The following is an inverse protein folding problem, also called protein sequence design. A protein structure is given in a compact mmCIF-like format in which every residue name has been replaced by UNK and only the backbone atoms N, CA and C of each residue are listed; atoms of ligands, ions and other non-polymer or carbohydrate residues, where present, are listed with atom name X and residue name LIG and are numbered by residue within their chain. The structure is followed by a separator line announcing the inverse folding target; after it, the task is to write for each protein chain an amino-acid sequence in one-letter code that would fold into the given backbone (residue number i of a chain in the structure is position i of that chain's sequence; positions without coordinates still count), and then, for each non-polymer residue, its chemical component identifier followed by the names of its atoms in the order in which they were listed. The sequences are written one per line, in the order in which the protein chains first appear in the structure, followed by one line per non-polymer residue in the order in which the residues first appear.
data_IF_440211463834
#
_entry.id   IF_440211463834
#
_cell.length_a   1.000
_cell.length_b   1.000
_cell.length_c   1.000
_cell.angle_alpha   90.00
_cell.angle_beta   90.00
_cell.angle_gamma   90.00
#
_symmetry.space_group_name_H-M   'P 1'
#
loop_
_entity.id
_entity.type
_entity.pdbx_description
1 polymer ?
#
# COMPACT_ATOMS: atom_id res chain seq x y z
N UNK A 1 8.43 30.91 0.14
CA UNK A 1 7.64 31.03 -0.98
C UNK A 1 7.21 30.03 -1.56
N UNK A 2 5.93 29.51 -2.01
CA UNK A 2 4.83 28.47 -2.22
C UNK A 2 5.30 27.04 -1.87
N UNK A 3 4.27 26.88 -1.10
CA UNK A 3 3.12 25.58 -2.16
C UNK A 3 4.05 24.08 -2.09
N UNK A 4 3.61 22.82 -2.17
CA UNK A 4 2.04 22.66 -2.20
C UNK A 4 2.11 21.03 -0.76
N UNK A 5 0.77 21.25 -0.26
CA UNK A 5 0.78 20.17 0.80
C UNK A 5 -0.28 19.18 -0.11
N UNK A 6 0.18 17.98 0.09
CA UNK A 6 -0.29 16.71 -0.41
C UNK A 6 -1.16 16.45 0.60
N UNK A 7 -2.18 15.66 -0.26
CA UNK A 7 -3.98 15.76 0.44
C UNK A 7 -3.82 14.06 1.39
N UNK A 8 -4.38 14.02 2.45
CA UNK A 8 -4.82 13.16 3.10
C UNK A 8 -6.29 13.30 3.31
N UNK A 9 -7.42 12.41 3.01
CA UNK A 9 -9.02 12.50 3.17
C UNK A 9 -8.80 11.82 4.97
N UNK A 10 -9.61 12.56 5.75
CA UNK A 10 -10.47 12.04 6.81
C UNK A 10 -11.66 12.62 6.97
N UNK A 11 -12.49 13.03 6.40
CA UNK A 11 -13.62 13.44 6.79
C UNK A 11 -15.01 12.34 6.14
N UNK A 12 -15.88 11.63 6.95
CA UNK A 12 -17.18 11.51 6.71
C UNK A 12 -18.30 11.82 5.85
N UNK A 13 -19.13 11.36 5.29
CA UNK A 13 -19.93 11.63 4.35
C UNK A 13 -20.05 12.24 3.21
N UNK A 14 -20.31 11.05 1.74
CA UNK A 14 -21.33 11.55 1.15
C UNK A 14 -22.01 9.78 0.78
N UNK A 15 -23.47 9.83 2.03
CA UNK A 15 -23.87 8.81 1.83
C UNK A 15 -25.10 8.97 0.91
N UNK A 16 -24.39 8.49 -0.19
CA UNK A 16 -25.21 7.83 -1.73
C UNK A 16 -24.60 6.65 -2.02
N UNK A 17 -24.62 5.61 -1.15
CA UNK A 17 -24.64 4.31 -1.58
C UNK A 17 -25.78 4.35 -3.12
N UNK A 18 -24.97 3.76 -3.97
CA UNK A 18 -25.74 3.26 -5.12
C UNK A 18 -26.79 2.82 -4.86
N UNK A 19 -28.20 3.23 -5.18
CA UNK A 19 -29.40 2.20 -4.81
C UNK A 19 -29.76 1.88 -5.93
N UNK A 20 -30.11 0.70 -6.07
CA UNK A 20 -30.71 -0.15 -7.49
C UNK A 20 -31.85 -0.72 -7.07
N UNK A 21 -33.03 0.49 -7.55
CA UNK A 21 -34.61 0.00 -7.61
C UNK A 21 -34.91 -1.20 -8.94
N UNK A 22 -35.04 -2.56 -8.76
CA UNK A 22 -36.21 -3.00 -9.96
C UNK A 22 -37.55 -3.40 -9.72
N UNK A 23 -38.47 -3.12 -10.44
CA UNK A 23 -40.03 -3.16 -9.98
C UNK A 23 -39.99 -4.07 -11.48
N UNK A 24 -40.34 -5.04 -10.81
CA UNK A 24 -41.10 -6.37 -11.46
C UNK A 24 -42.90 -6.00 -11.50
N UNK A 25 -43.68 -5.53 -12.81
CA UNK A 25 -45.07 -5.67 -12.86
C UNK A 25 -45.57 -6.74 -13.74
N UNK A 26 -46.59 -7.37 -13.08
CA UNK A 26 -47.27 -8.36 -13.53
C UNK A 26 -48.57 -7.46 -13.90
N UNK A 27 -49.12 -7.28 -14.78
CA UNK A 27 -51.02 -6.62 -15.26
C UNK A 27 -51.42 -7.47 -16.06
N UNK A 28 -52.78 -7.30 -16.23
CA UNK A 28 -54.22 -8.23 -16.18
C UNK A 28 -54.14 -9.44 -15.52
N UNK A 29 -53.76 -9.98 -14.95
CA UNK A 29 -54.00 -11.03 -13.77
C UNK A 29 -55.37 -11.01 -13.30
N UNK A 30 -56.17 -12.14 -13.40
CA UNK A 30 -57.40 -12.22 -13.15
C UNK A 30 -57.32 -13.25 -11.69
N UNK A 31 -56.75 -12.98 -10.99
CA UNK A 31 -56.46 -13.58 -9.40
C UNK A 31 -57.32 -13.85 -8.55
N UNK A 32 -58.32 -15.01 -8.62
CA UNK A 32 -59.56 -15.29 -7.51
C UNK A 32 -58.18 -15.41 -6.55
N UNK A 33 -58.41 -14.89 -5.30
CA UNK A 33 -57.60 -15.21 -4.09
C UNK A 33 -58.49 -15.25 -2.70
N UNK A 34 -57.82 -15.62 -1.60
CA UNK A 34 -58.27 -15.47 -0.25
C UNK A 34 -58.40 -14.27 0.41
N UNK A 35 -59.22 -14.20 1.25
CA UNK A 35 -58.95 -13.01 1.62
C UNK A 35 -57.86 -12.32 2.62
N UNK A 36 -57.28 -13.61 3.15
CA UNK A 36 -56.44 -13.42 3.87
C UNK A 36 -55.11 -14.01 3.18
N UNK A 37 -55.03 -13.61 1.71
CA UNK A 37 -53.51 -13.95 1.34
C UNK A 37 -52.67 -12.34 1.27
N UNK A 38 -51.47 -12.57 1.50
CA UNK A 38 -50.66 -10.96 1.65
C UNK A 38 -50.65 -11.25 0.11
N UNK A 39 -49.82 -9.96 0.27
CA UNK A 39 -49.89 -8.94 -1.35
C UNK A 39 -48.68 -9.87 -2.20
N UNK A 40 -47.31 -10.61 -1.57
CA UNK A 40 -46.39 -11.55 -2.22
C UNK A 40 -47.01 -13.14 -2.88
N UNK A 41 -48.18 -13.58 -1.95
CA UNK A 41 -48.85 -14.51 -2.42
C UNK A 41 -49.87 -14.08 -3.65
N UNK A 42 -50.11 -12.95 -3.60
CA UNK A 42 -51.21 -12.71 -5.62
C UNK A 42 -50.29 -12.48 -5.93
N UNK A 43 -49.18 -12.12 -6.11
CA UNK A 43 -48.37 -11.35 -7.14
C UNK A 43 -47.47 -12.87 -7.73
N UNK A 44 -46.95 -13.53 -6.93
CA UNK A 44 -47.04 -15.66 -7.09
C UNK A 44 -47.85 -15.92 -7.87
N UNK A 45 -49.33 -15.81 -7.41
CA UNK A 45 -50.48 -16.44 -7.96
C UNK A 45 -51.00 -16.08 -9.40
N UNK A 46 -50.18 -14.79 -9.61
CA UNK A 46 -50.80 -14.09 -11.08
C UNK A 46 -49.62 -14.67 -12.27
N UNK A 47 -50.01 -15.54 -12.76
CA UNK A 47 -49.39 -16.83 -13.64
C UNK A 47 -48.77 -15.70 -14.92
N UNK A 48 -49.06 -14.15 -15.19
CA UNK A 48 -48.20 -13.30 -16.47
C UNK A 48 -47.01 -13.21 -16.35
N UNK A 49 -46.37 -12.99 -17.36
CA UNK A 49 -45.24 -12.35 -17.62
C UNK A 49 -44.76 -11.26 -16.79
N UNK A 50 -44.12 -11.29 -16.26
CA UNK A 50 -43.57 -9.27 -15.54
C UNK A 50 -42.80 -8.38 -16.72
N UNK A 51 -43.37 -7.23 -16.47
CA UNK A 51 -42.30 -6.24 -17.40
C UNK A 51 -41.55 -5.71 -16.36
N UNK A 52 -40.23 -5.92 -16.63
CA UNK A 52 -39.01 -5.62 -15.83
C UNK A 52 -39.10 -3.52 -15.91
N UNK A 53 -38.77 -2.83 -14.99
CA UNK A 53 -38.23 -1.93 -15.34
C UNK A 53 -37.03 -1.20 -14.34
N UNK A 54 -35.98 -0.49 -14.19
CA UNK A 54 -35.24 -0.38 -13.06
C UNK A 54 -34.74 0.66 -13.44
N UNK A 55 -34.29 1.64 -12.01
CA UNK A 55 -34.36 2.80 -11.79
C UNK A 55 -33.18 2.88 -10.88
N UNK A 56 -31.92 3.89 -10.79
CA UNK A 56 -30.85 3.99 -9.83
C UNK A 56 -30.14 4.82 -10.10
N UNK A 57 -29.44 5.43 -9.36
CA UNK A 57 -28.46 6.37 -8.67
C UNK A 57 -27.07 5.88 -9.27
N UNK A 58 -26.08 6.41 -10.20
CA UNK A 58 -25.09 5.81 -9.88
C UNK A 58 -23.94 6.48 -8.73
N UNK A 59 -22.87 6.10 -8.71
CA UNK A 59 -21.67 7.02 -7.80
C UNK A 59 -21.56 7.99 -7.88
N UNK A 60 -22.47 8.91 -9.06
CA UNK A 60 -22.18 10.54 -8.88
C UNK A 60 -23.34 10.96 -8.50
N UNK A 61 -24.45 10.02 -8.32
CA UNK A 61 -26.16 10.40 -8.23
C UNK A 61 -26.89 10.74 -9.82
N UNK A 62 -26.46 10.62 -11.08
CA UNK A 62 -26.93 10.21 -12.13
C UNK A 62 -27.53 9.21 -12.20
N UNK A 63 -28.74 9.46 -13.08
CA UNK A 63 -29.60 8.63 -13.05
C UNK A 63 -29.34 7.51 -14.26
N UNK A 64 -29.66 6.41 -13.50
CA UNK A 64 -29.14 4.98 -14.89
C UNK A 64 -30.50 4.39 -14.57
N UNK A 65 -30.45 3.74 -16.26
CA UNK A 65 -31.76 3.36 -16.65
C UNK A 65 -31.60 1.72 -16.90
N UNK A 66 -30.55 1.22 -17.00
CA UNK A 66 -29.97 0.17 -17.33
C UNK A 66 -29.25 -1.06 -16.41
N UNK A 67 -29.18 -1.89 -15.86
CA UNK A 67 -28.14 -2.50 -15.26
C UNK A 67 -26.98 -2.68 -15.31
N UNK A 68 -26.31 -2.48 -14.06
CA UNK A 68 -24.65 -2.17 -14.18
C UNK A 68 -24.28 -3.46 -14.97
N UNK A 69 -23.63 -2.47 -15.79
CA UNK A 69 -22.71 -3.80 -17.12
C UNK A 69 -21.08 -3.86 -16.66
N UNK A 70 -20.44 -3.91 -15.17
CA UNK A 70 -19.56 -3.93 -14.73
C UNK A 70 -20.36 -4.68 -12.66
N UNK A 71 -20.55 -5.75 -13.17
CA UNK A 71 -20.70 -6.35 -12.12
C UNK A 71 -19.44 -7.04 -11.38
N UNK A 72 -19.34 -6.44 -9.93
CA UNK A 72 -18.32 -6.67 -8.81
C UNK A 72 -18.06 -8.38 -9.10
N UNK A 73 -16.88 -8.62 -9.15
CA UNK A 73 -16.41 -10.20 -9.39
C UNK A 73 -17.17 -10.95 -8.34
N UNK A 74 -17.99 -11.14 -7.43
CA UNK A 74 -18.75 -12.09 -7.05
C UNK A 74 -19.99 -12.28 -7.50
N UNK A 75 -19.33 -14.22 -8.14
CA UNK A 75 -21.02 -14.80 -8.87
C UNK A 75 -21.97 -14.72 -7.74
N UNK A 76 -23.11 -14.66 -8.03
CA UNK A 76 -24.32 -15.56 -9.06
C UNK A 76 -24.90 -14.50 -8.92
N UNK A 77 -26.31 -15.00 -10.05
CA UNK A 77 -27.34 -14.37 -10.19
C UNK A 77 -28.47 -14.94 -9.10
N UNK A 78 -28.18 -15.97 -8.42
CA UNK A 78 -28.93 -16.75 -7.55
C UNK A 78 -28.81 -16.29 -5.73
N UNK A 79 -27.77 -15.64 -5.61
CA UNK A 79 -27.45 -15.03 -4.16
C UNK A 79 -27.76 -13.19 -3.91
N UNK A 80 -28.06 -12.73 -5.45
CA UNK A 80 -28.07 -11.14 -5.19
C UNK A 80 -29.83 -11.29 -4.80
N UNK A 81 -30.97 -12.14 -4.63
CA UNK A 81 -32.05 -12.23 -4.24
C UNK A 81 -32.01 -12.63 -2.36
N UNK A 82 -31.52 -12.82 -1.77
CA UNK A 82 -30.76 -12.63 -0.23
C UNK A 82 -29.86 -12.26 0.34
N UNK A 83 -29.41 -11.22 -1.05
CA UNK A 83 -28.32 -10.25 -0.26
C UNK A 83 -28.77 -9.06 1.15
N UNK A 84 -28.10 -9.50 2.18
CA UNK A 84 -28.36 -8.51 3.24
C UNK A 84 -28.47 -7.24 3.16
N UNK A 85 -28.12 -6.55 1.96
CA UNK A 85 -28.59 -5.48 1.59
C UNK A 85 -29.50 -5.00 0.57
N UNK A 86 -30.12 -5.89 0.45
CA UNK A 86 -31.90 -5.81 -0.90
C UNK A 86 -32.80 -6.22 0.16
N UNK A 87 -33.53 -4.96 0.25
CA UNK A 87 -35.23 -5.11 0.52
C UNK A 87 -36.31 -5.79 -0.58
N UNK A 88 -37.36 -6.37 -0.36
CA UNK A 88 -38.34 -6.58 -1.06
C UNK A 88 -39.99 -5.40 -0.42
N UNK A 89 -40.48 -5.44 -1.24
CA UNK A 89 -41.86 -4.94 -1.06
C UNK A 89 -42.64 -5.45 -2.54
N UNK A 90 -44.09 -5.98 -1.94
CA UNK A 90 -45.11 -6.36 -2.90
C UNK A 90 -46.26 -5.22 -3.14
N UNK A 91 -47.00 -4.37 -4.12
CA UNK A 91 -48.16 -4.07 -3.95
C UNK A 91 -49.31 -4.45 -5.00
N UNK A 92 -50.36 -3.88 -4.80
CA UNK A 92 -51.06 -4.67 -5.45
C UNK A 92 -51.95 -3.34 -5.38
N UNK A 93 -52.58 -3.10 -7.13
CA UNK A 93 -53.61 -2.30 -7.60
C UNK A 93 -54.45 -3.23 -8.39
N UNK A 94 -55.77 -3.47 -8.52
CA UNK A 94 -56.78 -3.71 -9.36
C UNK A 94 -56.12 -4.46 -10.69
N UNK A 95 -56.03 -6.17 -10.88
CA UNK A 95 -55.43 -6.68 -11.68
C UNK A 95 -53.64 -6.61 -11.90
N UNK A 96 -52.75 -5.39 -11.29
CA UNK A 96 -51.67 -5.25 -11.43
C UNK A 96 -50.93 -5.66 -10.35
N UNK A 97 -49.96 -6.42 -10.03
CA UNK A 97 -48.91 -6.79 -8.68
C UNK A 97 -47.51 -6.18 -9.51
N UNK A 98 -46.79 -6.29 -8.48
CA UNK A 98 -45.67 -5.12 -8.53
C UNK A 98 -44.67 -5.88 -7.09
N UNK A 99 -43.76 -6.09 -7.58
CA UNK A 99 -42.51 -6.07 -6.51
C UNK A 99 -41.82 -5.36 -7.38
N UNK A 100 -41.06 -5.22 -6.12
CA UNK A 100 -40.08 -4.09 -5.43
C UNK A 100 -38.81 -4.32 -5.47
N UNK A 101 -37.55 -5.09 -5.47
CA UNK A 101 -36.24 -5.04 -5.10
C UNK A 101 -35.62 -3.67 -5.59
N UNK A 102 -35.25 -3.25 -3.88
CA UNK A 102 -34.32 -2.10 -3.45
C UNK A 102 -32.99 -2.74 -2.76
N UNK A 103 -31.55 -2.71 -3.25
CA UNK A 103 -30.59 -2.97 -3.54
C UNK A 103 -29.73 -1.78 -3.23
N UNK A 104 -28.83 -1.99 -2.01
CA UNK A 104 -28.12 -0.63 -1.37
C UNK A 104 -26.33 -1.35 -2.11
N UNK A 105 -25.11 -0.37 -2.29
CA UNK A 105 -24.14 -1.19 -2.34
C UNK A 105 -23.22 -0.83 -1.78
N UNK A 106 -22.88 -1.49 -0.75
CA UNK A 106 -21.81 -1.18 0.21
C UNK A 106 -20.58 -1.01 -0.51
N UNK A 107 -19.56 0.06 -0.65
CA UNK A 107 -18.40 -0.30 -0.80
C UNK A 107 -17.44 -0.35 0.06
N UNK A 108 -16.56 -0.99 -0.28
CA UNK A 108 -15.50 -1.49 0.52
C UNK A 108 -14.46 -0.25 0.63
N UNK A 109 -13.91 -0.11 2.27
CA UNK A 109 -12.90 1.30 2.41
C UNK A 109 -12.00 1.30 1.43
N UNK A 110 -11.29 0.82 0.98
CA UNK A 110 -10.60 0.69 -1.06
C UNK A 110 -11.12 1.45 -1.80
N UNK A 111 -12.63 0.94 -2.04
CA UNK A 111 -13.22 1.32 -3.42
C UNK A 111 -13.16 2.95 -3.22
N UNK A 112 -13.93 3.56 -2.02
CA UNK A 112 -14.10 4.24 -1.08
C UNK A 112 -12.84 5.78 -1.36
N UNK A 113 -11.82 4.71 -1.46
CA UNK A 113 -10.31 5.87 -1.28
C UNK A 113 -9.92 5.77 -2.78
N UNK A 114 -9.89 5.01 -3.57
CA UNK A 114 -9.90 5.21 -4.76
C UNK A 114 -10.42 6.10 -5.75
N UNK A 115 -12.11 6.66 -5.62
CA UNK A 115 -12.73 7.33 -6.45
C UNK A 115 -12.69 8.23 -5.78
N UNK A 116 -12.28 9.62 -7.24
CA UNK A 116 -12.17 10.78 -7.33
C UNK A 116 -13.67 11.71 -6.27
N UNK A 117 -14.89 11.07 -7.22
CA UNK A 117 -15.66 11.83 -6.63
C UNK A 117 -16.33 11.89 -4.98
N UNK A 118 -15.54 11.17 -3.96
CA UNK A 118 -15.49 11.33 -3.00
C UNK A 118 -14.43 13.10 -2.23
N UNK A 119 -14.24 13.15 -3.43
CA UNK A 119 -12.98 13.92 -2.88
C UNK A 119 -14.03 15.33 -3.45
N UNK A 120 -14.38 15.50 -4.50
CA UNK A 120 -14.95 16.78 -4.99
C UNK A 120 -15.66 17.80 -4.43
N UNK A 121 -15.58 19.07 -4.37
CA UNK A 121 -15.77 20.02 -2.99
C UNK A 121 -15.59 20.20 -1.86
N UNK A 122 -14.18 18.73 -1.36
CA UNK A 122 -14.27 18.62 0.23
C UNK A 122 -12.39 19.40 0.23
N UNK A 123 -13.01 20.00 1.63
CA UNK A 123 -10.91 20.08 2.22
C UNK A 123 -10.72 18.70 2.73
N UNK A 124 -9.39 18.88 2.82
CA UNK A 124 -8.08 18.16 3.09
C UNK A 124 -8.24 18.34 4.69
N UNK A 125 -7.46 17.63 5.16
CA UNK A 125 -6.48 17.69 6.47
C UNK A 125 -5.47 16.62 6.37
N UNK A 126 -4.12 16.64 7.03
CA UNK A 126 -2.98 15.70 7.48
C UNK A 126 -2.03 16.06 6.27
N UNK A 127 -1.14 15.33 6.30
CA UNK A 127 0.31 14.98 5.36
C UNK A 127 0.42 14.02 4.77
N UNK A 128 0.12 14.16 3.24
CA UNK A 128 0.14 13.25 2.13
C UNK A 128 1.35 12.35 2.13
N UNK A 129 1.46 11.46 0.93
CA UNK A 129 2.75 10.36 0.81
C UNK A 129 4.18 11.14 0.95
N UNK A 130 4.11 12.67 0.43
CA UNK A 130 5.23 13.11 -0.10
C UNK A 130 5.35 13.70 1.49
N UNK A 131 4.85 14.16 2.59
CA UNK A 131 5.47 14.59 4.06
C UNK A 131 6.79 14.07 4.42
N UNK A 132 7.54 13.68 4.49
CA UNK A 132 8.41 12.54 4.59
C UNK A 132 9.33 12.55 3.82
N UNK A 133 9.00 13.15 2.74
CA UNK A 133 10.48 13.49 2.08
C UNK A 133 11.53 13.86 1.94
N UNK A 134 12.88 13.36 2.32
CA UNK A 134 14.02 13.55 2.47
C UNK A 134 14.43 15.47 2.67
N UNK A 135 14.73 16.57 2.92
CA UNK A 135 15.09 17.29 2.48
C UNK A 135 16.44 17.64 1.13
N UNK A 136 17.52 16.43 1.91
CA UNK A 136 18.69 16.07 1.59
C UNK A 136 18.07 15.53 0.27
N UNK A 137 18.71 15.67 -1.36
CA UNK A 137 18.57 15.01 -2.27
C UNK A 137 19.83 13.76 -2.02
N UNK A 138 19.80 12.80 -2.56
CA UNK A 138 21.29 12.19 -2.70
C UNK A 138 22.27 12.34 -3.86
N UNK A 139 23.61 12.57 -2.68
CA UNK A 139 24.91 13.61 -3.82
C UNK A 139 25.07 12.55 -4.42
N UNK A 140 25.46 12.63 -5.99
CA UNK A 140 26.43 11.70 -6.99
C UNK A 140 27.24 11.31 -6.04
N UNK A 141 28.18 10.52 -6.92
CA UNK A 141 30.17 10.42 -6.67
C UNK A 141 30.33 12.05 -7.37
N UNK A 142 31.42 12.26 -5.92
CA UNK A 142 31.89 14.11 -6.34
C UNK A 142 33.58 13.67 -6.02
N UNK A 143 34.47 14.19 -6.61
CA UNK A 143 35.72 14.25 -6.11
C UNK A 143 36.04 15.49 -5.58
N UNK A 144 34.73 16.29 -5.22
CA UNK A 144 35.30 17.49 -4.26
C UNK A 144 35.40 17.28 -2.81
N UNK A 145 35.99 17.35 -1.82
CA UNK A 145 35.80 16.96 -0.59
C UNK A 145 34.87 17.98 -0.06
N UNK A 146 35.04 19.21 -0.27
CA UNK A 146 34.23 20.07 0.34
C UNK A 146 32.93 20.00 -0.27
N UNK A 147 32.65 19.82 -1.49
CA UNK A 147 31.06 19.36 -1.36
C UNK A 147 30.52 18.16 -0.80
N UNK A 148 30.92 17.27 -0.63
CA UNK A 148 30.87 16.09 0.42
C UNK A 148 30.47 16.58 1.79
N UNK A 149 31.28 16.86 2.35
CA UNK A 149 31.83 17.57 3.64
C UNK A 149 30.13 18.66 3.76
N UNK A 150 30.17 19.62 3.19
CA UNK A 150 28.39 20.33 2.84
C UNK A 150 27.52 19.49 2.45
N UNK A 151 27.64 18.50 2.03
CA UNK A 151 26.25 17.52 1.99
C UNK A 151 25.96 17.06 3.10
N UNK A 152 27.02 16.68 3.70
CA UNK A 152 26.80 15.71 4.95
C UNK A 152 25.99 16.77 6.05
N UNK A 153 26.93 17.92 6.32
CA UNK A 153 26.38 18.87 7.32
C UNK A 153 25.31 19.74 6.51
N UNK A 154 24.19 19.18 5.45
CA UNK A 154 22.82 19.58 5.48
C UNK A 154 21.88 18.18 5.99
N UNK A 155 22.70 16.99 5.71
CA UNK A 155 22.12 16.05 6.41
C UNK A 155 20.86 16.60 7.61
N UNK A 156 19.75 16.25 7.81
CA UNK A 156 19.04 16.01 9.16
C UNK A 156 18.17 14.97 9.68
N UNK A 157 18.64 14.07 10.58
CA UNK A 157 17.76 13.04 10.25
C UNK A 157 16.54 12.91 10.88
N UNK A 158 15.12 12.58 10.06
CA UNK A 158 13.75 12.58 10.08
C UNK A 158 13.23 11.54 9.51
N UNK A 159 12.03 11.30 10.24
CA UNK A 159 11.42 9.83 9.58
C UNK A 159 11.67 8.41 10.36
N UNK A 160 11.67 7.13 9.69
CA UNK A 160 11.87 5.98 10.23
C UNK A 160 13.23 5.43 9.67
N UNK A 161 14.01 4.35 10.27
CA UNK A 161 15.14 4.05 9.68
C UNK A 161 15.05 2.91 8.38
N UNK A 162 15.42 2.73 7.62
CA UNK A 162 15.21 2.10 5.77
C UNK A 162 16.78 1.47 5.45
N UNK A 163 17.02 1.08 6.11
CA UNK A 163 18.41 0.60 5.93
C UNK A 163 18.64 0.10 4.33
N UNK A 164 17.75 -0.87 3.64
CA UNK A 164 17.35 -1.48 2.65
C UNK A 164 17.17 -0.61 1.31
N UNK A 165 16.63 0.54 1.78
CA UNK A 165 16.77 1.68 0.39
C UNK A 165 17.87 2.40 0.55
N UNK A 166 18.83 2.76 1.66
CA UNK A 166 20.07 3.20 1.67
C UNK A 166 21.02 2.39 1.34
N UNK A 167 20.73 0.66 1.39
CA UNK A 167 21.94 -0.14 0.79
C UNK A 167 21.31 -0.02 -1.15
N UNK A 168 20.33 -0.08 -1.31
CA UNK A 168 19.97 -0.39 -2.67
C UNK A 168 20.13 0.92 -3.24
N UNK A 169 20.53 2.11 -2.98
CA UNK A 169 20.74 3.63 -3.80
C UNK A 169 21.98 3.93 -3.39
N UNK A 170 22.96 3.02 -2.60
CA UNK A 170 23.86 2.91 -2.03
C UNK A 170 24.99 2.66 -3.24
N UNK A 171 24.57 1.21 -3.84
CA UNK A 171 24.66 -0.07 -4.60
C UNK A 171 24.58 1.08 -6.16
N UNK A 172 23.50 1.79 -6.04
CA UNK A 172 23.08 2.11 -7.24
C UNK A 172 24.13 3.44 -7.91
N UNK A 173 24.69 4.17 -6.54
CA UNK A 173 25.52 5.60 -6.54
C UNK A 173 26.78 4.90 -7.18
N UNK A 174 26.95 3.72 -6.91
CA UNK A 174 28.16 2.85 -6.96
C UNK A 174 28.32 2.33 -8.31
N UNK A 175 27.33 2.69 -9.28
CA UNK A 175 26.91 2.00 -10.94
C UNK A 175 27.66 3.17 -11.56
N UNK A 176 28.03 2.90 -12.81
CA UNK A 176 28.11 3.99 -13.90
C UNK A 176 26.46 3.97 -15.11
N UNK A 177 25.71 3.57 -14.36
CA UNK A 177 24.06 3.40 -15.28
C UNK A 177 23.23 4.76 -14.23
N UNK A 178 22.08 5.43 -15.29
CA UNK A 178 21.29 5.81 -15.23
C UNK A 178 20.45 5.68 -13.49
N UNK A 179 20.26 6.42 -12.48
CA UNK A 179 20.02 7.92 -12.39
C UNK A 179 20.97 8.43 -11.77
N UNK A 180 22.36 7.55 -11.53
CA UNK A 180 23.41 8.59 -10.75
C UNK A 180 24.69 7.49 -11.55
N UNK A 181 25.50 8.49 -12.74
CA UNK A 181 26.22 8.00 -13.94
C UNK A 181 27.53 8.15 -13.05
N UNK A 182 27.90 8.99 -12.42
CA UNK A 182 29.26 9.42 -11.73
C UNK A 182 29.95 7.93 -11.01
N UNK A 183 29.43 6.77 -11.33
CA UNK A 183 30.08 5.75 -10.99
C UNK A 183 30.77 5.67 -12.16
N UNK A 184 32.29 4.95 -11.89
CA UNK A 184 33.02 4.56 -13.01
C UNK A 184 32.55 3.07 -13.24
N UNK A 185 32.95 2.52 -14.45
CA UNK A 185 32.44 0.60 -15.21
C UNK A 185 32.78 0.11 -13.53
N UNK A 186 33.11 -1.22 -13.34
CA UNK A 186 33.51 -2.32 -12.72
C UNK A 186 34.46 -2.63 -13.43
N UNK A 187 36.01 -2.34 -13.39
CA UNK A 187 36.73 -2.81 -13.49
C UNK A 187 37.93 -3.07 -12.74
N UNK A 188 38.75 -3.74 -12.84
CA UNK A 188 39.85 -4.34 -12.12
C UNK A 188 40.81 -3.09 -11.25
N UNK A 189 40.97 -1.75 -12.07
CA UNK A 189 41.51 -1.08 -11.45
C UNK A 189 40.61 0.29 -10.55
N UNK A 190 39.11 -0.29 -10.18
CA UNK A 190 38.66 0.96 -9.47
C UNK A 190 37.84 -0.12 -8.51
N UNK A 191 38.41 -0.03 -7.40
CA UNK A 191 37.39 -0.45 -6.21
C UNK A 191 36.66 0.54 -6.10
N UNK A 192 35.30 -0.19 -5.60
CA UNK A 192 34.35 0.22 -5.23
C UNK A 192 34.04 -0.56 -3.54
N UNK A 193 33.62 0.50 -2.69
CA UNK A 193 33.63 0.23 -1.27
C UNK A 193 32.29 1.23 -0.79
N UNK A 194 31.54 0.15 -0.16
CA UNK A 194 29.73 0.39 -0.08
C UNK A 194 30.18 0.91 1.94
N UNK A 195 29.69 1.66 2.83
CA UNK A 195 29.95 1.61 4.03
C UNK A 195 27.99 1.57 4.43
N UNK A 196 27.77 0.46 4.84
CA UNK A 196 26.25 0.82 5.60
C UNK A 196 26.20 1.37 6.86
N UNK A 197 25.78 2.28 7.55
CA UNK A 197 26.05 2.76 8.74
C UNK A 197 24.43 2.70 9.36
N UNK A 198 24.41 2.40 10.57
CA UNK A 198 22.62 2.43 11.47
C UNK A 198 23.23 2.51 13.09
N UNK A 199 21.89 3.70 13.53
CA UNK A 199 21.47 3.59 15.10
C UNK A 199 20.99 2.56 15.18
N UNK A 200 20.18 1.73 14.55
CA UNK A 200 18.59 0.91 14.94
C UNK A 200 18.28 0.41 13.49
N UNK A 201 17.42 -0.56 13.87
CA UNK A 201 16.49 -1.51 12.90
C UNK A 201 15.64 -1.08 12.16
N UNK A 202 15.75 -1.82 10.92
CA UNK A 202 14.95 -1.20 9.84
C UNK A 202 13.33 -1.37 10.59
N UNK A 203 12.83 -0.29 10.34
CA UNK A 203 11.26 0.05 10.88
C UNK A 203 10.53 0.50 9.88
N UNK A 204 9.02 0.08 9.54
CA UNK A 204 8.18 0.24 8.37
C UNK A 204 7.30 1.32 8.74
N UNK A 205 7.80 1.90 10.29
CA UNK A 205 6.96 3.33 10.44
C UNK A 205 5.20 2.57 11.08
N UNK A 206 5.19 2.42 12.14
CA UNK A 206 4.32 1.54 13.38
C UNK A 206 3.31 2.51 13.63
N UNK A 207 3.35 3.80 13.08
CA UNK A 207 2.07 4.61 13.08
C UNK A 207 0.92 4.26 11.87
N UNK A 208 1.33 3.47 11.01
CA UNK A 208 0.53 3.04 9.72
C UNK A 208 0.18 1.33 9.98
N UNK A 209 0.74 0.87 10.52
CA UNK A 209 0.83 -0.75 10.81
C UNK A 209 -0.42 -0.49 12.39
N UNK A 210 0.07 0.59 13.50
CA UNK A 210 -1.08 0.59 14.05
C UNK A 210 -2.79 0.33 13.71
N UNK A 211 -2.74 1.20 12.91
CA UNK A 211 -4.23 2.09 12.26
C UNK A 211 -4.86 0.33 11.73
N UNK A 212 -6.23 0.18 11.78
CA UNK A 212 -6.54 -0.94 11.06
C UNK A 212 -7.20 -0.86 9.93
N UNK A 213 -6.78 0.34 9.19
CA UNK A 213 -6.93 0.55 8.03
C UNK A 213 -5.86 0.92 6.86
N UNK A 214 -5.67 -0.31 5.87
CA UNK A 214 -4.53 -0.34 5.22
C UNK A 214 -4.38 0.21 4.16
N UNK A 215 -5.14 1.37 3.78
CA UNK A 215 -5.30 2.62 3.15
C UNK A 215 -4.96 3.83 3.82
N UNK A 216 -4.50 3.89 4.86
CA UNK A 216 -4.37 5.17 5.47
C UNK A 216 -2.86 5.49 5.10
N UNK A 217 -3.19 7.15 5.08
CA UNK A 217 -1.90 7.58 4.60
C UNK A 217 -0.44 7.17 5.21
N UNK A 218 -0.92 6.90 6.81
CA UNK A 218 -0.03 7.32 7.50
C UNK A 218 1.22 5.67 7.27
N UNK A 219 0.09 4.45 6.49
CA UNK A 219 1.27 3.60 6.13
C UNK A 219 2.12 3.24 4.81
N UNK A 220 2.37 4.89 4.19
CA UNK A 220 3.09 5.19 2.86
C UNK A 220 4.17 4.42 3.18
N UNK A 221 5.45 3.30 2.61
CA UNK A 221 6.40 3.21 2.89
C UNK A 221 6.99 3.14 1.62
N UNK A 222 8.35 2.88 1.07
CA UNK A 222 8.81 2.93 0.13
C UNK A 222 8.44 2.46 -0.96
N UNK A 223 7.58 0.63 -0.59
CA UNK A 223 6.88 0.11 -1.39
C UNK A 223 5.41 0.52 -2.02
N UNK A 224 5.04 1.49 -1.06
CA UNK A 224 3.47 2.13 -1.28
C UNK A 224 2.92 1.90 -0.35
N UNK A 225 1.14 1.69 -0.55
CA UNK A 225 0.62 1.12 0.63
C UNK A 225 0.73 -0.50 1.14
N UNK A 226 0.40 -0.83 2.07
CA UNK A 226 0.33 -2.22 2.15
C UNK A 226 -1.14 -3.06 1.36
N UNK A 227 -1.89 -2.39 1.15
CA UNK A 227 -2.80 -2.79 0.42
C UNK A 227 -2.42 -3.03 -1.38
N UNK A 228 -1.11 -2.44 -1.82
CA UNK A 228 -0.78 -2.92 -3.22
C UNK A 228 -0.41 -3.84 -3.19
N UNK A 229 -0.06 -4.70 -2.01
CA UNK A 229 0.62 -5.98 -2.00
C UNK A 229 1.88 -6.43 -2.51
N UNK A 230 2.76 -5.22 -2.77
CA UNK A 230 4.25 -4.67 -3.00
C UNK A 230 5.37 -5.34 -2.56
N UNK A 231 5.16 -5.28 -1.16
CA UNK A 231 6.10 -6.19 -0.03
C UNK A 231 6.26 -7.67 -0.10
N UNK A 232 5.34 -7.88 0.31
CA UNK A 232 5.45 -9.34 0.44
C UNK A 232 5.80 -10.69 -1.06
N UNK A 233 6.84 -11.42 -0.61
CA UNK A 233 6.51 -12.45 -1.66
C UNK A 233 6.44 -13.70 -1.44
N UNK A 234 6.16 -14.42 -2.60
CA UNK A 234 5.54 -15.69 -2.40
C UNK A 234 6.33 -16.94 -1.37
N UNK A 235 7.47 -16.04 -0.97
CA UNK A 235 8.71 -17.25 -0.27
C UNK A 235 8.50 -17.06 1.47
N UNK A 236 7.56 -15.72 1.58
CA UNK A 236 7.61 -15.02 2.64
C UNK A 236 5.82 -15.46 2.98
N UNK A 237 5.02 -15.00 2.50
CA UNK A 237 3.69 -15.14 2.67
C UNK A 237 2.76 -14.62 1.00
N UNK A 238 1.87 -15.32 0.90
CA UNK A 238 1.26 -14.53 -0.52
C UNK A 238 1.43 -13.93 -1.03
N UNK A 239 1.67 -13.42 -2.00
CA UNK A 239 1.65 -11.27 -2.34
C UNK A 239 0.78 -11.00 -2.09
N UNK A 240 -0.42 -11.50 -2.29
CA UNK A 240 -1.44 -10.63 -2.55
C UNK A 240 -2.09 -10.44 -0.85
N UNK A 241 -1.34 -11.06 0.08
CA UNK A 241 -1.81 -10.55 1.48
C UNK A 241 -1.45 -9.74 2.13
N UNK A 242 -1.98 -8.78 2.86
CA UNK A 242 -1.98 -7.70 4.04
C UNK A 242 -0.49 -8.47 4.94
N UNK A 243 0.90 -7.62 4.47
CA UNK A 243 1.57 -7.59 5.52
C UNK A 243 1.68 -7.50 7.39
N UNK A 244 1.81 -8.05 7.83
CA UNK A 244 1.85 -7.60 9.36
C UNK A 244 3.43 -6.92 9.40
N UNK A 245 3.16 -6.07 10.57
CA UNK A 245 5.12 -5.73 11.19
C UNK A 245 5.84 -6.46 11.23
N UNK A 246 5.79 -7.36 11.79
CA UNK A 246 6.88 -8.32 11.58
C UNK A 246 6.63 -9.23 10.77
N UNK A 247 6.19 -9.23 9.27
CA UNK A 247 6.16 -9.77 8.56
C UNK A 247 7.08 -8.57 7.18
N UNK A 248 6.98 -7.50 7.13
CA UNK A 248 7.31 -6.25 6.56
C UNK A 248 8.74 -5.97 7.07
N UNK A 249 9.08 -6.31 8.20
CA UNK A 249 9.88 -6.18 8.72
C UNK A 249 11.22 -6.82 8.62
N UNK A 250 10.82 -8.55 8.40
CA UNK A 250 11.18 -9.66 7.97
C UNK A 250 11.94 -9.22 6.43
N UNK A 251 10.74 -8.89 5.63
CA UNK A 251 11.02 -8.82 4.44
C UNK A 251 12.02 -7.89 4.24
N UNK A 252 11.82 -6.15 4.56
CA UNK A 252 12.64 -5.79 4.31
C UNK A 252 14.61 -6.06 4.78
N UNK A 253 14.67 -6.63 5.84
CA UNK A 253 15.67 -7.14 6.18
C UNK A 253 16.28 -8.25 5.54
N UNK A 254 15.61 -8.72 4.80
CA UNK A 254 15.53 -10.11 3.83
C UNK A 254 16.08 -8.97 2.72
N UNK A 255 15.33 -8.08 2.35
CA UNK A 255 15.70 -7.21 0.86
C UNK A 255 17.12 -6.64 1.01
N UNK A 256 17.20 -6.04 2.61
CA UNK A 256 18.74 -5.48 2.59
C UNK A 256 19.73 -6.30 2.36
N UNK A 257 19.75 -8.02 2.67
CA UNK A 257 20.93 -8.98 2.62
C UNK A 257 20.72 -9.31 1.17
N UNK A 258 19.73 -9.06 0.33
CA UNK A 258 19.48 -9.62 -1.01
C UNK A 258 21.00 -7.91 -2.06
N UNK A 259 20.04 -6.91 -1.66
CA UNK A 259 20.87 -5.41 -2.38
C UNK A 259 22.27 -6.06 -2.00
N UNK A 260 23.01 -6.47 -0.57
CA UNK A 260 24.47 -5.90 -0.53
C UNK A 260 24.87 -7.47 -0.99
N UNK A 261 23.97 -8.62 -1.55
CA UNK A 261 24.61 -9.79 -1.85
C UNK A 261 24.53 -9.65 -3.60
N UNK A 262 23.90 -8.96 -3.91
CA UNK A 262 24.07 -8.18 -5.45
C UNK A 262 25.01 -7.44 -5.74
N UNK A 263 25.11 -6.56 -4.85
CA UNK A 263 26.87 -5.53 -4.34
C UNK A 263 28.09 -6.44 -4.62
N UNK A 264 27.86 -7.27 -3.76
CA UNK A 264 28.81 -8.14 -3.37
C UNK A 264 29.61 -9.17 -4.55
N UNK A 265 28.28 -9.47 -5.47
CA UNK A 265 28.50 -10.22 -6.98
C UNK A 265 29.07 -9.28 -7.59
N UNK A 266 29.13 -8.31 -7.95
CA UNK A 266 29.85 -7.50 -8.54
C UNK A 266 31.50 -6.61 -8.06
N UNK A 267 31.76 -7.44 -7.01
CA UNK A 267 33.12 -7.35 -6.54
C UNK A 267 32.55 -5.79 -5.53
N UNK A 268 31.79 -5.34 -4.80
CA UNK A 268 31.81 -4.05 -4.16
C UNK A 268 31.74 -4.61 -2.90
N UNK A 269 32.99 -4.28 -2.09
CA UNK A 269 33.53 -4.21 -0.64
C UNK A 269 32.74 -3.54 0.01
N UNK A 270 31.72 -4.26 1.21
CA UNK A 270 30.93 -3.58 1.84
C UNK A 270 31.37 -3.91 3.01
N UNK A 271 31.19 -2.37 3.71
CA UNK A 271 30.96 -2.48 5.57
C UNK A 271 29.93 -2.10 5.80
N UNK A 272 29.56 -2.68 7.37
CA UNK A 272 28.39 -2.52 8.03
C UNK A 272 29.10 -1.64 9.56
N UNK A 273 28.17 -0.68 9.46
CA UNK A 273 28.67 -0.53 11.16
C UNK A 273 27.36 0.33 11.78
N UNK A 274 26.78 -0.84 12.91
CA UNK A 274 26.06 -0.75 13.79
C UNK A 274 26.11 -0.09 15.37
N UNK A 275 25.98 1.31 15.14
CA UNK A 275 25.86 2.21 16.63
C UNK A 275 24.66 1.57 17.43
N UNK A 276 25.01 1.24 18.60
CA UNK A 276 24.20 0.36 19.55
C UNK A 276 23.03 -0.39 19.56
N UNK A 277 23.42 -1.17 18.32
CA UNK A 277 22.67 -1.93 16.93
C UNK A 277 21.89 -2.87 18.52
N UNK A 278 20.21 -2.32 17.91
CA UNK A 278 19.22 -2.53 19.32
C UNK A 278 18.84 -4.04 19.14
N UNK A 279 18.99 -4.73 18.68
CA UNK A 279 18.79 -5.93 18.22
C UNK A 279 19.27 -7.61 17.94
N UNK A 280 19.78 -8.53 18.40
CA UNK A 280 20.08 -9.90 17.36
C UNK A 280 19.77 -9.63 15.96
N UNK A 281 18.77 -9.43 15.85
CA UNK A 281 18.44 -9.54 13.77
C UNK A 281 19.12 -8.65 13.17
N UNK A 282 18.82 -7.74 13.83
CA UNK A 282 19.73 -6.21 12.93
C UNK A 282 21.26 -6.32 12.73
N UNK A 283 21.88 -7.09 14.32
CA UNK A 283 23.37 -7.18 13.87
C UNK A 283 23.69 -8.54 12.84
N UNK A 284 22.65 -9.61 13.24
CA UNK A 284 23.19 -10.53 11.92
C UNK A 284 22.97 -10.47 10.68
N UNK A 285 21.78 -9.52 10.20
CA UNK A 285 21.68 -8.58 9.10
C UNK A 285 22.59 -7.87 8.72
N UNK A 286 22.94 -7.30 9.02
CA UNK A 286 24.74 -6.16 9.13
C UNK A 286 25.45 -6.91 8.47
N UNK A 287 25.69 -8.10 9.54
CA UNK A 287 26.50 -8.75 9.54
C UNK A 287 26.47 -10.11 8.02
N UNK A 288 25.61 -10.45 7.87
CA UNK A 288 25.12 -11.11 6.32
C UNK A 288 25.34 -10.37 4.92
N UNK A 289 25.12 -8.91 5.39
CA UNK A 289 25.45 -7.70 4.25
C UNK A 289 26.88 -7.45 4.10
N UNK A 290 27.72 -7.45 5.05
CA UNK A 290 29.09 -7.25 4.99
C UNK A 290 29.93 -8.03 4.18
N UNK A 291 31.13 -7.55 3.73
CA UNK A 291 31.74 -8.42 3.11
C UNK A 291 32.43 -9.22 4.03
N UNK A 292 32.76 -10.37 3.35
CA UNK A 292 33.87 -11.66 4.12
C UNK A 292 35.17 -11.12 4.84
N UNK A 293 35.00 -11.36 5.99
CA UNK A 293 36.45 -11.41 6.76
C UNK A 293 38.12 -11.39 6.18
N UNK A 294 38.62 -10.69 5.90
CA UNK A 294 40.36 -11.20 5.30
C UNK A 294 41.32 -11.15 6.92
N UNK A 295 42.12 -11.72 6.25
CA UNK A 295 43.06 -11.39 7.20
C UNK A 295 44.52 -11.24 6.10
N UNK A 296 44.91 -9.77 7.06
CA UNK A 296 46.01 -8.82 6.79
C UNK A 296 47.42 -9.14 7.96
N UNK A 297 47.82 -9.49 7.31
CA UNK A 297 49.28 -9.85 8.22
C UNK A 297 49.34 -10.91 9.27
N UNK A 298 48.45 -11.21 9.13
CA UNK A 298 48.05 -12.26 10.53
C UNK A 298 46.69 -12.04 11.35
N UNK A 299 46.26 -10.57 10.75
CA UNK A 299 45.02 -10.22 11.66
C UNK A 299 43.66 -10.40 10.95
N UNK A 300 42.70 -10.69 11.41
CA UNK A 300 41.71 -10.74 10.92
C UNK A 300 40.63 -9.50 11.07
N UNK A 301 40.55 -8.75 10.01
CA UNK A 301 40.20 -7.84 9.56
C UNK A 301 38.51 -8.08 8.92
N UNK A 302 37.44 -7.42 9.99
CA UNK A 302 36.56 -7.61 9.96
C UNK A 302 35.77 -6.42 9.14
N UNK A 303 34.47 -6.68 8.33
CA UNK A 303 34.04 -5.54 7.79
C UNK A 303 32.95 -5.61 8.60
N UNK A 304 32.66 -5.57 9.79
CA UNK A 304 31.54 -4.90 10.18
C UNK A 304 32.07 -4.48 12.00
N UNK A 305 31.77 -3.46 12.19
CA UNK A 305 31.27 -2.78 13.59
C UNK A 305 30.24 -2.51 14.31
N UNK A 306 30.60 -2.71 15.41
CA UNK A 306 29.16 -2.49 16.46
C UNK A 306 29.27 -1.73 17.74
N UNK A 307 29.55 -0.72 17.66
CA UNK A 307 30.76 -0.07 19.03
C UNK A 307 28.85 0.76 19.90
N UNK A 308 29.08 0.30 21.14
CA UNK A 308 28.35 0.64 21.82
C UNK A 308 27.94 2.39 21.58
N UNK A 309 28.43 2.74 21.88
CA UNK A 309 28.17 4.25 22.33
C UNK A 309 29.48 5.19 21.06
N UNK A 310 28.98 6.55 20.67
CA UNK A 310 29.70 6.87 19.82
C UNK A 310 30.96 7.70 19.89
N UNK A 311 31.62 7.64 20.88
CA UNK A 311 32.83 8.20 21.18
C UNK A 311 33.64 7.07 20.49
N UNK A 312 33.26 6.03 20.37
CA UNK A 312 34.42 4.71 19.67
C UNK A 312 34.41 4.70 17.91
N UNK A 313 33.32 5.34 17.07
CA UNK A 313 33.51 5.93 15.93
C UNK A 313 34.30 7.04 15.78
N UNK A 314 34.98 7.63 16.53
CA UNK A 314 36.73 8.21 16.15
C UNK A 314 37.78 7.64 16.33
N UNK A 315 37.77 7.32 17.06
CA UNK A 315 38.89 6.01 18.02
C UNK A 315 39.70 4.81 16.70
N UNK A 316 38.68 4.87 15.55
CA UNK A 316 39.95 3.97 14.50
C UNK A 316 40.75 4.21 13.36
#
# INVERSE_FOLDING_TARGET
MGERRGLVASVIVVRVAPIWVETATKTNCNVNGNWWWSDADYYDACNKTATLTHSGKDVNGATVSTPPTTKPADNSLYSYYNASNCSYSYGRNSGTYTRVNTCTYNFSTREMMERLCKYTNRSFSGDGPRSDCPRAAILPLNNTRQTVKDRIDYMEANGSTNIEQGTIWGFHSLSSTEPLTEGRSYDEATSKIMIVMTDGENNVNYQGYSGSNPYGVSGWMAWGFRSNFRLLTESTTPKDSLATSAEAIAEVNRRTVLACASAKARDVIIYTIGLSAPNASTIQMLKDCASPDKVENGVTVHHWYFPDDDDNLTEV
#
